data_IF_864918266408
#
_entry.id   IF_864918266408
#
_cell.length_a   1.000
_cell.length_b   1.000
_cell.length_c   1.000
_cell.angle_alpha   90.00
_cell.angle_beta   90.00
_cell.angle_gamma   90.00
#
_symmetry.space_group_name_H-M   'P 1'
#
loop_
_entity.id
_entity.type
_entity.pdbx_description
1 polymer ?
#
# COMPACT_ATOMS: atom_id res chain seq x y z
N UNK A 1 3.50 2.57 19.32
CA UNK A 1 3.74 0.97 18.39
C UNK A 1 5.03 1.71 17.57
N UNK A 2 5.68 0.49 17.48
CA UNK A 2 6.79 0.32 16.52
C UNK A 2 6.23 0.78 15.19
N UNK A 3 6.45 0.93 14.30
CA UNK A 3 6.18 1.05 12.51
C UNK A 3 7.21 0.58 11.66
N UNK A 4 6.71 -0.18 11.03
CA UNK A 4 8.36 -0.23 9.58
C UNK A 4 8.01 -1.19 8.51
N UNK A 5 8.96 -0.61 7.35
CA UNK A 5 8.86 -0.66 6.13
C UNK A 5 8.17 -2.81 5.86
N UNK A 6 7.61 -2.79 5.02
CA UNK A 6 7.09 -4.20 4.58
C UNK A 6 8.14 -4.80 3.52
N UNK A 7 9.58 -4.32 3.31
CA UNK A 7 10.51 -4.82 2.31
C UNK A 7 11.19 -6.33 3.31
N UNK A 8 11.35 -6.27 4.32
CA UNK A 8 12.00 -7.64 5.01
C UNK A 8 10.63 -8.87 4.67
N UNK A 9 9.56 -8.22 4.81
CA UNK A 9 8.51 -9.67 4.34
C UNK A 9 8.12 -10.48 2.77
N UNK A 10 9.34 -9.37 1.84
CA UNK A 10 9.22 -10.05 0.93
C UNK A 10 10.04 -11.25 0.51
N UNK A 11 10.81 -11.01 1.35
CA UNK A 11 11.45 -12.75 1.04
C UNK A 11 11.83 -13.14 2.27
N UNK A 12 11.39 -12.79 3.35
CA UNK A 12 11.37 -13.63 4.54
C UNK A 12 9.97 -13.99 5.42
N UNK A 13 9.19 -13.99 4.52
CA UNK A 13 7.62 -13.80 5.52
C UNK A 13 7.63 -15.19 6.47
N UNK A 14 8.05 -16.01 6.00
CA UNK A 14 7.69 -17.48 7.55
C UNK A 14 8.90 -16.95 8.81
N UNK A 15 9.80 -16.38 8.78
CA UNK A 15 10.54 -15.60 9.88
C UNK A 15 9.56 -14.82 10.24
N UNK A 16 9.39 -14.11 9.36
CA UNK A 16 8.77 -12.63 10.19
C UNK A 16 7.52 -12.47 10.59
N UNK A 17 6.55 -13.63 10.13
CA UNK A 17 5.11 -13.85 11.10
C UNK A 17 5.55 -15.15 11.85
N UNK A 18 6.63 -15.92 12.57
CA UNK A 18 6.72 -16.32 13.37
C UNK A 18 7.02 -15.47 14.57
N UNK A 19 8.22 -14.42 14.23
CA UNK A 19 8.97 -13.80 15.00
C UNK A 19 8.79 -12.33 15.24
N UNK A 20 7.94 -11.84 14.59
CA UNK A 20 7.68 -10.65 14.38
C UNK A 20 6.47 -10.40 15.79
N UNK A 21 6.50 -9.08 16.41
CA UNK A 21 5.32 -8.94 17.25
C UNK A 21 4.30 -8.50 17.04
N UNK A 22 3.22 -8.67 16.82
CA UNK A 22 1.17 -8.39 16.33
C UNK A 22 1.33 -6.88 16.69
N UNK A 23 2.17 -6.16 17.65
CA UNK A 23 1.63 -4.52 17.91
C UNK A 23 2.30 -3.69 17.10
N UNK A 24 3.56 -4.43 15.96
CA UNK A 24 4.25 -3.86 14.92
C UNK A 24 3.13 -3.13 13.93
N UNK A 25 3.11 -2.31 13.74
CA UNK A 25 2.02 -1.54 12.00
C UNK A 25 3.44 -1.59 10.72
N UNK A 26 2.67 -2.60 10.41
CA UNK A 26 3.39 -2.65 8.81
C UNK A 26 3.02 -1.67 7.66
N UNK A 27 3.44 -1.19 7.14
CA UNK A 27 3.75 0.24 5.72
C UNK A 27 4.54 -0.84 4.40
N UNK A 28 3.58 -1.47 3.90
CA UNK A 28 4.31 -2.51 2.87
C UNK A 28 3.97 -1.00 1.17
N UNK A 29 4.70 -1.46 0.61
CA UNK A 29 4.59 -0.31 -0.96
C UNK A 29 4.62 -1.00 -1.43
N UNK A 30 4.41 -0.63 -2.87
CA UNK A 30 4.52 -1.08 -4.18
C UNK A 30 4.52 0.01 -5.28
N UNK A 31 5.60 -0.12 -5.92
CA UNK A 31 5.64 1.66 -7.21
C UNK A 31 4.84 1.20 -8.77
N UNK A 32 4.22 0.23 -8.90
CA UNK A 32 3.55 0.23 -10.27
C UNK A 32 2.03 0.56 -9.60
N UNK A 33 0.88 0.78 -10.72
CA UNK A 33 -0.46 0.79 -10.31
C UNK A 33 -1.16 -0.83 -9.64
N UNK A 34 -1.51 -1.07 -8.73
CA UNK A 34 -2.13 -2.10 -8.46
C UNK A 34 -3.55 -2.77 -8.72
N UNK A 35 -3.62 -3.29 -10.05
CA UNK A 35 -5.01 -3.09 -10.84
C UNK A 35 -5.63 -4.88 -10.38
N UNK A 36 -5.17 -5.62 -9.37
CA UNK A 36 -6.41 -6.54 -9.03
C UNK A 36 -5.51 -7.17 -8.33
N UNK A 37 -5.80 -8.72 -8.07
CA UNK A 37 -4.98 -9.70 -7.53
C UNK A 37 -3.76 -10.17 -8.77
N UNK A 38 -2.44 -10.12 -8.29
CA UNK A 38 -1.49 -10.10 -8.89
C UNK A 38 -1.34 -11.24 -10.07
N UNK A 39 -2.10 -10.96 -11.24
CA UNK A 39 -1.56 -11.48 -12.34
C UNK A 39 -0.11 -11.13 -13.11
N UNK A 40 0.78 -11.84 -12.60
CA UNK A 40 1.92 -11.86 -13.25
C UNK A 40 1.69 -11.01 -14.85
N UNK A 41 2.20 -9.54 -14.35
CA UNK A 41 2.58 -8.62 -15.50
C UNK A 41 3.87 -9.45 -16.07
N UNK A 42 4.60 -10.25 -16.06
CA UNK A 42 5.79 -10.52 -16.88
C UNK A 42 6.00 -12.01 -16.88
N UNK A 43 5.35 -12.56 -18.00
CA UNK A 43 5.63 -13.91 -18.42
C UNK A 43 6.19 -15.30 -17.37
N UNK A 44 5.06 -15.87 -16.30
CA UNK A 44 5.41 -16.68 -15.59
C UNK A 44 6.69 -16.91 -14.20
N UNK A 45 7.52 -15.91 -14.30
CA UNK A 45 8.52 -15.67 -12.94
C UNK A 45 7.67 -15.51 -11.96
N UNK A 46 8.16 -16.07 -10.57
CA UNK A 46 7.51 -15.58 -9.49
C UNK A 46 8.51 -14.16 -9.44
N UNK A 47 8.02 -12.58 -9.84
CA UNK A 47 8.24 -11.63 -9.58
C UNK A 47 8.04 -11.13 -8.36
N UNK A 48 9.04 -10.13 -7.77
CA UNK A 48 9.14 -9.31 -6.73
C UNK A 48 7.76 -8.51 -6.60
N UNK A 49 7.30 -8.10 -8.03
CA UNK A 49 6.24 -7.77 -7.65
C UNK A 49 5.04 -7.97 -7.25
N UNK A 50 4.79 -9.51 -7.69
CA UNK A 50 3.84 -10.14 -6.56
C UNK A 50 3.72 -10.16 -5.65
N UNK A 51 4.86 -11.02 -4.83
CA UNK A 51 5.10 -10.43 -3.95
C UNK A 51 4.61 -9.46 -3.14
N UNK A 52 5.37 -8.31 -3.62
CA UNK A 52 5.39 -6.89 -2.89
C UNK A 52 3.45 -6.81 -2.77
N UNK A 53 2.61 -7.03 -3.49
CA UNK A 53 1.36 -6.62 -3.74
C UNK A 53 0.75 -7.58 -2.72
N UNK A 54 0.87 -9.13 -2.87
CA UNK A 54 0.41 -10.23 -2.18
C UNK A 54 0.59 -10.10 -0.56
N UNK A 55 1.56 -9.25 0.19
CA UNK A 55 1.54 -8.93 1.24
C UNK A 55 1.01 -7.94 1.73
N UNK A 56 0.21 -7.10 1.10
CA UNK A 56 -0.85 -6.17 1.88
C UNK A 56 -2.09 -7.44 2.39
N UNK A 57 -2.41 -8.07 1.62
CA UNK A 57 -3.19 -9.18 1.92
C UNK A 57 -2.61 -10.35 2.93
N UNK A 58 -1.36 -10.98 2.75
CA UNK A 58 -0.65 -11.28 3.95
C UNK A 58 -0.64 -11.30 5.49
N UNK A 59 -0.33 -9.85 5.74
CA UNK A 59 0.48 -9.10 6.37
C UNK A 59 -1.13 -8.85 7.53
N UNK A 60 -2.24 -8.47 6.68
CA UNK A 60 -3.47 -8.51 6.79
C UNK A 60 -3.94 -9.78 7.75
N UNK A 61 -3.95 -10.90 6.99
CA UNK A 61 -4.57 -12.38 7.37
C UNK A 61 -3.41 -12.83 8.64
N UNK A 62 -2.37 -12.75 8.98
CA UNK A 62 -1.26 -12.74 9.71
C UNK A 62 -1.50 -11.84 10.92
N UNK A 63 -2.48 -10.84 10.81
CA UNK A 63 -3.16 -10.07 12.52
C UNK A 63 -2.59 -8.73 12.57
N UNK A 64 -1.46 -8.30 11.24
CA UNK A 64 -1.17 -7.03 11.92
C UNK A 64 -1.55 -5.81 11.41
N UNK A 65 -1.96 -5.27 12.21
CA UNK A 65 -1.99 -3.62 11.38
C UNK A 65 -1.67 -2.63 10.77
N UNK A 66 -2.00 -2.05 9.82
CA UNK A 66 -1.11 -1.43 8.25
C UNK A 66 -1.42 -0.10 8.39
N UNK A 67 -0.23 0.80 7.18
CA UNK A 67 -0.67 1.76 7.16
C UNK A 67 -0.19 1.33 5.68
N UNK A 68 -0.70 0.95 4.39
CA UNK A 68 -0.36 0.99 3.23
C UNK A 68 0.67 2.24 2.58
N UNK A 69 1.96 2.05 2.46
CA UNK A 69 2.10 3.24 1.51
C UNK A 69 2.06 3.61 0.12
N UNK A 70 1.98 4.89 -0.40
CA UNK A 70 1.19 5.19 -1.65
C UNK A 70 1.98 5.77 -2.24
N UNK A 71 2.56 6.15 -3.74
CA UNK A 71 3.40 7.13 -3.98
C UNK A 71 3.10 7.48 -5.76
N UNK A 72 3.23 8.91 -6.11
CA UNK A 72 3.15 9.30 -7.52
C UNK A 72 4.78 8.63 -8.55
N UNK A 73 5.50 7.67 -7.47
CA UNK A 73 6.84 7.98 -7.86
C UNK A 73 6.87 7.41 -9.60
N UNK A 74 5.99 6.69 -9.98
CA UNK A 74 6.59 6.11 -11.33
C UNK A 74 5.11 6.68 -12.13
N UNK A 75 4.08 6.68 -11.30
CA UNK A 75 2.81 6.92 -11.68
C UNK A 75 2.19 7.29 -10.92
N UNK A 76 0.77 8.40 -10.57
CA UNK A 76 0.14 8.79 -9.79
C UNK A 76 -1.45 7.93 -9.53
N UNK A 77 -1.38 6.98 -10.93
CA UNK A 77 -2.37 5.72 -10.61
C UNK A 77 -1.88 4.66 -9.29
N UNK A 78 -0.77 4.32 -9.03
CA UNK A 78 -0.45 3.81 -7.91
C UNK A 78 -0.83 4.52 -6.68
N UNK A 79 -0.72 5.70 -6.55
CA UNK A 79 -1.98 6.02 -5.36
C UNK A 79 -3.34 5.34 -5.20
N UNK A 80 -4.52 5.63 -5.78
CA UNK A 80 -5.75 5.47 -6.49
C UNK A 80 -5.69 3.54 -6.32
N UNK A 81 -4.85 3.12 -7.04
CA UNK A 81 -4.17 1.52 -7.36
C UNK A 81 -4.10 1.02 -6.07
N UNK A 82 -3.38 1.10 -5.54
CA UNK A 82 -2.85 0.64 -4.35
C UNK A 82 -4.16 0.88 -3.00
N UNK A 83 -4.88 2.13 -3.03
CA UNK A 83 -5.58 2.28 -1.81
C UNK A 83 -6.98 1.98 -2.34
N UNK A 84 -7.44 1.59 -3.28
CA UNK A 84 -8.91 0.57 -3.87
C UNK A 84 -8.47 -0.66 -3.40
N UNK A 85 -6.94 -1.17 -3.68
CA UNK A 85 -6.89 -2.84 -4.14
C UNK A 85 -7.09 -2.91 -2.60
N UNK A 86 -6.10 -2.28 -1.31
CA UNK A 86 -6.16 -2.19 -0.11
C UNK A 86 -7.48 -2.55 0.62
N UNK A 87 -8.49 -1.51 0.41
CA UNK A 87 -9.51 -1.22 0.89
C UNK A 87 -10.77 -2.65 0.52
N UNK A 88 -10.19 -3.27 -1.00
CA UNK A 88 -11.52 -4.52 -1.41
C UNK A 88 -10.91 -5.68 -0.87
N UNK A 89 -9.63 -5.85 -0.23
CA UNK A 89 -9.05 -7.13 -0.12
C UNK A 89 -8.25 -6.83 1.50
N UNK A 90 -8.03 -6.17 1.72
CA UNK A 90 -7.73 -6.43 3.42
C UNK A 90 -9.40 -5.67 4.61
N UNK A 91 -9.13 -5.92 5.27
CA UNK A 91 -9.15 -6.16 6.90
C UNK A 91 -9.83 -4.78 7.20
N UNK A 92 -10.76 -3.71 6.87
CA UNK A 92 -10.80 -2.58 7.18
C UNK A 92 -10.59 -2.26 9.02
N UNK A 93 -10.75 -2.98 10.07
CA UNK A 93 -10.10 -3.24 11.34
C UNK A 93 -8.59 -2.74 10.83
N UNK A 94 -8.20 -3.56 10.51
CA UNK A 94 -6.86 -3.56 10.12
C UNK A 94 -6.00 -2.30 9.31
N UNK A 95 -6.88 -1.94 8.34
CA UNK A 95 -6.07 -0.84 7.64
C UNK A 95 -6.73 0.38 8.38
N UNK A 96 -5.41 1.26 9.14
CA UNK A 96 -5.16 2.07 10.05
C UNK A 96 -5.35 3.88 8.79
N UNK A 97 -4.89 3.30 7.88
CA UNK A 97 -5.11 4.93 6.79
C UNK A 97 -3.83 4.25 6.00
N UNK A 98 -3.78 5.36 4.69
CA UNK A 98 -2.47 5.31 4.10
C UNK A 98 -1.40 6.51 4.41
N UNK A 99 0.06 6.07 3.31
CA UNK A 99 0.99 6.97 3.98
C UNK A 99 1.76 7.08 2.61
N UNK A 100 0.86 8.70 2.17
CA UNK A 100 1.78 9.23 0.71
C UNK A 100 3.19 9.34 1.11
N UNK A 101 3.92 8.85 0.04
CA UNK A 101 5.34 9.31 0.06
C UNK A 101 5.92 9.39 -1.31
N UNK A 102 5.95 10.91 -1.55
CA UNK A 102 6.35 11.30 -3.25
C UNK A 102 8.13 10.39 -3.53
N UNK A 103 8.78 10.07 -2.65
CA UNK A 103 9.87 9.36 -3.04
C UNK A 103 10.87 10.57 -3.37
N UNK A 104 10.92 12.36 -3.75
CA UNK A 104 11.59 12.73 -3.93
C UNK A 104 11.99 13.95 -3.38
N UNK A 105 13.26 14.30 -3.41
CA UNK A 105 13.57 15.18 -2.15
C UNK A 105 12.89 16.36 -1.89
N UNK A 106 12.96 17.17 -1.00
CA UNK A 106 12.23 18.26 -0.55
C UNK A 106 12.66 19.95 -0.94
N UNK A 107 12.88 20.11 -2.57
CA UNK A 107 13.79 20.78 -3.10
C UNK A 107 12.18 21.84 -4.14
N UNK A 108 12.45 23.46 -4.20
CA UNK A 108 11.40 23.91 -5.10
C UNK A 108 11.36 23.14 -6.58
N UNK A 109 12.64 22.57 -7.07
CA UNK A 109 12.16 21.85 -8.48
C UNK A 109 11.73 20.78 -8.43
N UNK A 110 11.07 19.87 -7.25
CA UNK A 110 10.43 18.69 -7.03
C UNK A 110 9.21 19.45 -6.64
N UNK A 111 8.84 20.56 -6.14
CA UNK A 111 7.51 21.22 -5.40
C UNK A 111 6.02 20.63 -6.33
N UNK A 112 6.36 20.57 -7.46
CA UNK A 112 4.80 20.28 -8.05
C UNK A 112 5.01 18.60 -8.38
N UNK A 113 5.59 18.45 -8.07
CA UNK A 113 5.33 16.76 -7.86
C UNK A 113 4.83 15.81 -6.38
N UNK A 114 5.28 16.60 -5.95
CA UNK A 114 4.55 16.45 -4.29
C UNK A 114 3.51 17.52 -4.05
N UNK A 115 2.97 18.11 -5.23
CA UNK A 115 1.61 19.13 -5.01
C UNK A 115 0.63 17.78 -6.17
N UNK A 116 1.10 17.65 -6.32
CA UNK A 116 0.62 16.36 -7.48
C UNK A 116 0.00 14.84 -6.80
N UNK A 117 0.89 14.66 -5.98
CA UNK A 117 1.11 13.83 -5.35
C UNK A 117 -0.47 13.81 -4.13
N UNK A 118 0.13 15.24 -3.24
CA UNK A 118 -1.48 15.57 -2.35
C UNK A 118 -2.62 15.39 -3.43
N UNK A 119 -3.23 16.25 -4.22
CA UNK A 119 -3.92 16.15 -5.06
C UNK A 119 -4.11 14.58 -5.00
N UNK A 120 -3.98 13.90 -5.94
CA UNK A 120 -4.22 12.69 -6.35
C UNK A 120 -4.50 11.67 -4.78
N UNK A 121 -4.48 11.59 -4.24
CA UNK A 121 -4.22 11.24 -2.86
C UNK A 121 -5.51 12.05 -2.40
N UNK A 122 -5.70 12.97 -1.95
CA UNK A 122 -7.07 13.37 -1.60
C UNK A 122 -8.63 13.47 -2.08
N UNK A 123 -8.27 13.50 -3.65
CA UNK A 123 -9.26 12.90 -4.65
C UNK A 123 -8.99 11.21 -4.56
N UNK A 124 -8.52 10.15 -4.18
CA UNK A 124 -8.86 9.24 -4.04
C UNK A 124 -9.47 8.68 -2.78
N UNK A 125 -8.96 9.25 -1.52
CA UNK A 125 -9.31 9.89 -0.39
C UNK A 125 -11.17 9.62 -0.32
N UNK A 126 -11.22 10.60 -1.34
CA UNK A 126 -12.92 10.97 -1.28
C UNK A 126 -13.61 10.02 -2.16
N UNK A 127 -13.30 9.20 -2.93
CA UNK A 127 -13.85 8.10 -3.73
C UNK A 127 -14.13 6.71 -2.77
N UNK A 128 -13.12 6.34 -2.10
CA UNK A 128 -12.82 5.30 -0.99
C UNK A 128 -13.94 6.03 0.43
N UNK A 129 -13.85 7.35 0.40
CA UNK A 129 -14.44 7.25 1.70
C UNK A 129 -16.38 7.09 1.33
N UNK A 130 -16.28 7.85 0.16
CA UNK A 130 -17.91 6.92 -0.46
C UNK A 130 -18.28 6.32 -0.54
N UNK A 131 -17.35 5.14 -1.19
CA UNK A 131 -17.72 3.93 -1.39
C UNK A 131 -17.80 3.17 0.29
N UNK A 132 -17.33 3.89 1.21
CA UNK A 132 -17.68 3.38 2.60
C UNK A 132 -18.80 3.74 3.15
N UNK A 133 -19.08 4.84 2.64
CA UNK A 133 -20.65 5.13 3.27
C UNK A 133 -21.58 4.52 2.78
N UNK A 134 -21.04 4.19 1.53
CA UNK A 134 -22.57 3.45 0.52
C UNK A 134 -22.90 2.06 1.41
N UNK A 135 -21.43 2.00 1.97
CA UNK A 135 -21.35 0.10 2.29
C UNK A 135 -22.77 0.37 3.97
N UNK A 136 -22.75 1.47 4.24
CA UNK A 136 -22.67 1.54 6.03
C UNK A 136 -24.69 2.36 5.76
N UNK A 137 -25.07 2.24 4.75
CA UNK A 137 -26.20 3.22 4.15
C UNK A 137 -27.47 2.01 3.74
#
# INVERSE_FOLDING_TARGET
>A
RPWIWGDYVWNHSEEFYKEMPKNVIQSNWYRDPVTGPAKSVYGGKIDMDVECVRTYVDVDKAGYDQIPTVSNWETPANISGTMKFCWEHCSHERLKGFLLTPWRPTLEETRERHMDAIEHFDLTRGVTRDAALAWLA
#
